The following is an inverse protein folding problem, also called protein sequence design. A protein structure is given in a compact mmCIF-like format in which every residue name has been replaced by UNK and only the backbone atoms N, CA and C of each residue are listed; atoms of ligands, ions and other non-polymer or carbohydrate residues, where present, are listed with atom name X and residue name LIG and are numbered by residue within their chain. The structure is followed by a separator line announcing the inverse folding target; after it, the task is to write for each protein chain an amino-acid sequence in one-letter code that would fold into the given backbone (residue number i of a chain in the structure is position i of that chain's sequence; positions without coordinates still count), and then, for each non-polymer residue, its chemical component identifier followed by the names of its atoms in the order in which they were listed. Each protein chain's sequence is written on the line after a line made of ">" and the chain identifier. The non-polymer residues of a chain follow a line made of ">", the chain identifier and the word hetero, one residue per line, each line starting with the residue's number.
data_IF_609552674851
#
_entry.id   IF_609552674851
#
_cell.length_a   1.000
_cell.length_b   1.000
_cell.length_c   1.000
_cell.angle_alpha   90.00
_cell.angle_beta   90.00
_cell.angle_gamma   90.00
#
_symmetry.space_group_name_H-M   'P 1'
#
loop_
_entity.id
_entity.type
_entity.pdbx_description
1 polymer ?
#
# COMPACT_ATOMS: atom_id res chain seq x y z
N UNK A 1 -11.51 -10.78 1.54
CA UNK A 1 -10.29 -10.02 1.11
C UNK A 1 -11.58 -9.08 0.55
N UNK A 2 -12.43 -8.23 0.79
CA UNK A 2 -13.25 -7.13 0.36
C UNK A 2 -12.48 -5.83 -0.67
N UNK A 3 -12.09 -4.29 -0.61
CA UNK A 3 -11.46 -3.65 -0.48
C UNK A 3 -10.10 -4.11 -0.64
N UNK A 4 -9.45 -4.72 -0.01
CA UNK A 4 -8.02 -4.81 0.38
C UNK A 4 -7.27 -5.30 -1.31
N UNK A 5 -6.34 -4.73 -1.61
CA UNK A 5 -5.92 -4.92 -3.17
C UNK A 5 -4.76 -5.25 -3.18
N UNK A 6 -3.36 -5.08 -2.21
CA UNK A 6 -2.11 -5.57 -1.47
C UNK A 6 -1.96 -5.39 0.01
N UNK A 7 -1.22 -6.34 0.16
CA UNK A 7 -1.05 -6.96 1.61
C UNK A 7 -2.24 -7.43 2.68
N UNK A 8 -2.17 -7.68 3.50
CA UNK A 8 -3.12 -8.31 4.53
C UNK A 8 -2.80 -8.21 6.01
N UNK A 9 -3.20 -7.45 6.63
CA UNK A 9 -2.92 -6.87 8.21
C UNK A 9 -4.43 -7.93 9.33
N UNK A 10 -4.92 -8.67 8.79
CA UNK A 10 -5.91 -9.46 9.56
C UNK A 10 -5.33 -9.90 10.61
N UNK A 11 -3.84 -10.54 10.35
CA UNK A 11 -2.90 -11.38 11.76
C UNK A 11 -2.57 -10.04 12.73
N UNK A 12 -1.91 -9.20 12.70
CA UNK A 12 -1.77 -7.99 13.29
C UNK A 12 -2.97 -7.10 13.97
N UNK A 13 -4.13 -7.08 13.17
CA UNK A 13 -5.80 -6.86 13.91
C UNK A 13 -5.96 -7.56 14.76
N UNK A 14 -5.88 -9.08 14.71
CA UNK A 14 -6.18 -10.06 15.76
C UNK A 14 -5.20 -10.19 16.86
N UNK A 15 -3.87 -9.63 16.93
CA UNK A 15 -2.93 -10.01 17.67
C UNK A 15 -2.79 -9.09 19.05
N UNK A 16 -3.20 -9.81 20.14
CA UNK A 16 -3.13 -8.48 21.54
C UNK A 16 -2.45 -8.34 21.85
N UNK A 17 -1.17 -8.66 21.76
CA UNK A 17 -0.23 -7.77 21.75
C UNK A 17 0.30 -5.77 20.93
N UNK A 18 -0.76 -6.08 19.76
CA UNK A 18 -0.78 -5.24 18.66
C UNK A 18 -1.20 -4.06 19.06
N UNK A 19 -2.17 -3.97 20.23
CA UNK A 19 -2.59 -2.78 20.92
C UNK A 19 -2.03 -2.10 21.41
N UNK A 20 -0.85 -2.36 22.09
CA UNK A 20 0.03 -2.00 22.35
C UNK A 20 1.34 -1.36 22.34
N UNK A 21 0.95 -1.31 20.74
CA UNK A 21 2.13 -0.14 20.07
C UNK A 21 1.84 1.42 19.68
N UNK A 22 2.43 1.73 19.43
CA UNK A 22 2.40 3.00 19.30
C UNK A 22 2.67 3.14 17.51
N UNK A 23 2.02 4.60 16.97
CA UNK A 23 2.95 4.64 15.67
C UNK A 23 3.32 5.64 16.05
N UNK A 24 4.60 5.65 15.03
CA UNK A 24 5.95 5.96 14.62
C UNK A 24 5.36 7.59 13.94
N UNK A 25 5.99 8.21 14.53
CA UNK A 25 6.08 9.57 14.17
C UNK A 25 7.08 9.98 12.89
N UNK A 26 7.91 9.28 12.19
CA UNK A 26 8.42 9.43 11.43
C UNK A 26 7.71 9.20 9.94
N UNK A 27 8.25 10.56 9.41
CA UNK A 27 7.29 11.32 8.04
C UNK A 27 7.42 9.65 7.07
N UNK A 28 8.49 9.27 6.55
CA UNK A 28 8.85 8.47 5.80
C UNK A 28 8.23 7.31 5.56
N UNK A 29 7.59 6.77 6.80
CA UNK A 29 6.27 5.69 6.79
C UNK A 29 5.08 6.23 6.73
N UNK A 30 4.43 7.26 6.69
CA UNK A 30 3.66 7.74 6.10
C UNK A 30 2.60 7.23 4.43
N UNK A 31 2.02 7.19 4.72
CA UNK A 31 1.41 6.72 3.39
C UNK A 31 1.21 7.97 2.54
N UNK A 32 2.20 7.62 1.09
CA UNK A 32 1.83 8.10 -0.19
C UNK A 32 0.30 8.53 -0.21
N UNK A 33 -0.07 10.05 -0.42
CA UNK A 33 -1.58 10.49 -0.94
C UNK A 33 -2.14 9.86 -1.93
N UNK A 34 -1.18 9.52 -3.26
CA UNK A 34 -2.10 8.68 -4.53
C UNK A 34 -2.48 7.74 -3.64
N UNK A 35 -1.70 6.47 -3.26
CA UNK A 35 -2.57 5.14 -2.61
C UNK A 35 -3.01 5.54 -1.18
N UNK A 36 -3.03 6.22 0.00
CA UNK A 36 -4.48 6.49 0.59
C UNK A 36 -5.55 6.50 0.33
N UNK A 37 -6.15 5.15 0.32
CA UNK A 37 -7.55 4.88 0.38
C UNK A 37 -8.02 5.53 -1.14
N UNK A 38 -7.32 5.04 -2.43
CA UNK A 38 -8.00 5.24 -3.63
C UNK A 38 -9.24 4.63 -4.34
N UNK A 39 -10.19 5.55 -4.75
CA UNK A 39 -11.01 4.42 -5.60
C UNK A 39 -10.06 3.85 -6.81
N UNK A 40 -10.87 2.34 -6.31
CA UNK A 40 -10.65 1.61 -7.67
C UNK A 40 -10.58 2.09 -8.92
N UNK A 41 -11.55 2.41 -9.38
CA UNK A 41 -11.91 2.23 -10.41
C UNK A 41 -10.91 3.53 -10.97
N UNK A 42 -10.33 4.73 -10.17
CA UNK A 42 -9.13 5.43 -10.80
C UNK A 42 -7.98 4.86 -10.83
N UNK A 43 -7.71 3.79 -9.94
CA UNK A 43 -6.50 3.48 -9.66
C UNK A 43 -6.50 2.12 -10.97
N UNK A 44 -7.46 1.55 -11.34
CA UNK A 44 -7.77 0.64 -12.70
C UNK A 44 -7.61 1.51 -14.22
N UNK A 45 -7.60 2.80 -13.85
CA UNK A 45 -7.61 3.58 -14.99
C UNK A 45 -5.91 4.55 -15.25
N UNK A 46 -5.25 3.91 -14.41
CA UNK A 46 -3.67 4.39 -14.76
C UNK A 46 -2.83 3.07 -15.95
N UNK A 47 -1.61 4.32 -16.67
CA UNK A 47 -1.44 3.91 -17.22
C UNK A 47 -0.10 3.25 -16.65
N UNK A 48 0.82 2.50 -17.01
CA UNK A 48 2.04 1.40 -16.64
C UNK A 48 2.95 2.84 -16.04
N UNK A 49 3.23 3.77 -17.08
CA UNK A 49 3.95 5.07 -16.79
C UNK A 49 3.63 5.86 -15.24
N UNK A 50 1.88 5.45 -15.24
CA UNK A 50 1.98 6.62 -13.83
C UNK A 50 2.39 5.49 -12.75
N UNK A 51 1.59 4.36 -13.02
CA UNK A 51 1.55 2.98 -11.83
C UNK A 51 3.55 3.22 -11.39
N UNK A 52 4.49 3.14 -12.50
CA UNK A 52 5.50 2.68 -11.86
C UNK A 52 6.06 3.99 -11.40
N UNK A 53 5.86 5.27 -11.53
CA UNK A 53 6.40 6.57 -11.10
C UNK A 53 5.56 7.25 -9.85
N UNK A 54 4.36 6.54 -9.70
CA UNK A 54 3.61 6.33 -8.61
C UNK A 54 4.44 5.20 -7.23
N UNK A 55 4.84 3.93 -7.75
CA UNK A 55 4.75 3.04 -6.91
C UNK A 55 6.64 3.00 -6.62
N UNK A 56 7.74 4.03 -7.19
CA UNK A 56 9.16 3.64 -7.22
C UNK A 56 9.09 3.24 -6.13
N UNK A 57 10.33 2.63 -5.87
CA UNK A 57 10.62 2.64 -4.05
C UNK A 57 9.51 1.94 -3.30
N UNK A 58 8.38 2.10 -3.42
CA UNK A 58 7.70 1.01 -2.90
C UNK A 58 8.02 -0.62 -2.86
N UNK A 59 7.41 -1.59 -1.75
CA UNK A 59 7.06 -2.87 -2.12
C UNK A 59 6.79 -3.31 -2.80
N UNK A 60 5.68 -2.26 -3.20
CA UNK A 60 4.46 -3.02 -4.87
C UNK A 60 5.13 -2.42 -5.99
N UNK A 61 6.55 -1.70 -6.33
CA UNK A 61 7.46 -1.55 -7.42
C UNK A 61 8.01 -2.72 -7.47
N UNK A 62 8.21 -3.71 -6.51
CA UNK A 62 9.29 -5.18 -6.60
C UNK A 62 8.75 -6.17 -7.65
N UNK A 63 7.19 -6.00 -7.42
CA UNK A 63 6.27 -6.98 -7.76
C UNK A 63 6.01 -6.49 -8.83
N UNK A 64 6.23 -5.12 -9.72
CA UNK A 64 6.21 -4.61 -11.25
C UNK A 64 7.33 -5.09 -12.18
N UNK A 65 7.95 -5.09 -11.76
CA UNK A 65 9.53 -5.37 -12.36
C UNK A 65 8.84 -7.19 -12.88
N UNK A 66 8.56 -7.70 -12.24
CA UNK A 66 8.47 -9.35 -12.56
C UNK A 66 7.17 -9.43 -13.71
N UNK A 67 6.53 -8.63 -13.97
CA UNK A 67 5.07 -8.51 -14.78
C UNK A 67 5.29 -8.14 -16.44
N UNK A 68 6.75 -8.01 -16.71
CA UNK A 68 7.16 -7.02 -17.89
C UNK A 68 7.70 -8.44 -18.64
#
# INVERSE_FOLDING_TARGET
>A
MGNRIYGCDDCQLICPWNRFSSLTEEDDFSPRRALHTPELLDLFQWSEEKFLRITEGSPIDELAIYVG
#
